data_IF_191214433552
#
_entry.id   IF_191214433552
#
_cell.length_a   1.000
_cell.length_b   1.000
_cell.length_c   1.000
_cell.angle_alpha   90.00
_cell.angle_beta   90.00
_cell.angle_gamma   90.00
#
_symmetry.space_group_name_H-M   'P 1'
#
loop_
_entity.id
_entity.type
_entity.pdbx_description
1 polymer ?
#
# COMPACT_ATOMS: atom_id res chain seq x y z
N UNK A 1 21.38 9.82 -17.12
CA UNK A 1 20.87 10.37 -16.28
C UNK A 1 19.87 10.18 -15.22
N UNK A 2 20.39 8.94 -14.54
CA UNK A 2 19.35 8.86 -13.34
C UNK A 2 20.03 8.65 -12.20
N UNK A 3 21.12 9.56 -12.00
CA UNK A 3 22.26 9.47 -11.03
C UNK A 3 21.54 10.96 -9.77
N UNK A 4 20.08 10.82 -9.81
CA UNK A 4 19.66 12.37 -9.17
C UNK A 4 18.03 11.38 -8.26
N UNK A 5 17.76 10.16 -8.26
CA UNK A 5 16.92 9.61 -7.70
C UNK A 5 16.91 9.48 -6.28
N UNK A 6 17.95 9.49 -5.56
CA UNK A 6 18.34 9.21 -3.99
C UNK A 6 18.04 10.83 -3.76
N UNK A 7 18.84 11.97 -4.81
CA UNK A 7 18.81 13.69 -4.43
C UNK A 7 16.80 13.75 -4.09
N UNK A 8 16.05 13.24 -4.97
CA UNK A 8 14.49 13.35 -4.83
C UNK A 8 14.20 12.89 -3.90
N UNK A 9 14.91 11.94 -3.60
CA UNK A 9 14.18 11.18 -1.95
C UNK A 9 14.52 11.80 -0.90
N UNK A 10 15.82 13.13 -1.04
CA UNK A 10 16.02 13.28 0.19
C UNK A 10 15.70 15.35 0.31
N UNK A 11 14.49 15.20 -0.74
CA UNK A 11 14.29 16.91 -0.19
C UNK A 11 13.49 16.77 1.01
N UNK A 12 13.35 17.89 1.62
CA UNK A 12 12.70 18.14 2.96
C UNK A 12 10.85 18.07 2.77
N UNK A 13 10.69 18.46 1.81
CA UNK A 13 9.06 18.14 1.63
C UNK A 13 8.50 16.63 1.31
N UNK A 14 9.54 15.42 1.26
CA UNK A 14 9.43 14.38 0.85
C UNK A 14 9.75 13.57 1.87
N UNK A 15 10.44 14.34 3.14
CA UNK A 15 10.54 13.36 4.36
C UNK A 15 8.87 13.04 4.57
N UNK A 16 8.78 11.67 5.26
CA UNK A 16 7.78 11.24 5.28
C UNK A 16 7.70 12.02 6.88
N UNK A 17 6.56 12.51 6.96
CA UNK A 17 6.03 13.20 8.02
C UNK A 17 6.10 11.68 9.02
N UNK A 18 6.66 11.82 10.13
CA UNK A 18 6.48 10.40 10.57
C UNK A 18 5.17 10.41 10.74
N UNK A 19 4.72 8.97 10.68
CA UNK A 19 3.60 8.40 10.49
C UNK A 19 2.84 8.32 11.63
N UNK A 20 3.36 8.55 12.75
CA UNK A 20 2.81 8.61 14.16
C UNK A 20 2.50 9.83 13.99
N UNK A 21 3.24 10.97 13.63
CA UNK A 21 2.21 12.54 13.65
C UNK A 21 1.56 12.49 12.98
N UNK A 22 1.24 11.67 12.15
CA UNK A 22 0.06 12.21 11.09
C UNK A 22 -1.18 11.69 11.55
N UNK A 23 -0.68 10.36 12.29
CA UNK A 23 -2.06 9.41 12.64
C UNK A 23 -2.62 10.05 14.25
N UNK A 24 -1.54 11.12 14.98
CA UNK A 24 -1.24 11.17 16.36
C UNK A 24 -3.00 12.85 16.34
N UNK A 25 -2.54 13.74 15.53
CA UNK A 25 -3.26 14.95 15.71
C UNK A 25 -4.59 15.72 14.69
N UNK A 26 -4.25 15.21 13.19
CA UNK A 26 -5.17 15.98 12.84
C UNK A 26 -6.39 14.92 11.82
N UNK A 27 -6.20 13.82 11.91
CA UNK A 27 -7.26 12.91 11.42
C UNK A 27 -8.22 12.26 12.74
N UNK A 28 -9.62 12.12 12.26
CA UNK A 28 -10.31 11.26 13.13
C UNK A 28 -11.13 10.57 12.28
N UNK A 29 -11.74 9.24 13.01
CA UNK A 29 -13.16 8.72 11.77
C UNK A 29 -12.47 7.86 11.25
N UNK A 30 -13.05 7.62 9.58
CA UNK A 30 -12.44 6.34 9.08
C UNK A 30 -10.91 6.43 8.58
N UNK A 31 -10.27 8.17 8.29
CA UNK A 31 -9.62 8.39 7.92
C UNK A 31 -8.79 8.16 8.35
N UNK A 32 -8.73 8.15 9.80
CA UNK A 32 -7.56 7.67 11.04
C UNK A 32 -7.42 6.15 11.14
N UNK A 33 -8.72 5.30 10.87
CA UNK A 33 -8.46 3.87 10.66
C UNK A 33 -7.97 3.82 9.40
N UNK A 34 -7.71 4.33 7.86
CA UNK A 34 -6.71 4.02 6.92
C UNK A 34 -5.26 4.37 7.27
N UNK A 35 -5.24 5.47 7.92
CA UNK A 35 -3.69 5.92 8.56
C UNK A 35 -3.15 4.76 9.67
N UNK A 36 -3.74 4.36 10.10
CA UNK A 36 -3.66 3.22 11.25
C UNK A 36 -3.04 1.81 10.35
N UNK A 37 -4.20 1.71 9.40
CA UNK A 37 -3.85 0.64 8.47
C UNK A 37 -3.17 0.17 7.68
N UNK A 38 -2.22 1.53 7.09
CA UNK A 38 -0.97 2.00 6.15
C UNK A 38 0.22 1.59 7.11
N UNK A 39 0.11 2.15 8.49
CA UNK A 39 1.03 2.23 9.15
C UNK A 39 1.26 0.59 10.03
N UNK A 40 0.50 0.09 10.33
CA UNK A 40 0.26 -1.23 11.12
C UNK A 40 0.48 -2.03 9.75
N UNK A 41 0.52 -2.03 8.54
CA UNK A 41 1.02 -2.69 7.42
C UNK A 41 2.37 -2.75 7.59
N UNK A 42 2.98 -1.76 7.47
CA UNK A 42 4.44 -0.95 7.46
C UNK A 42 5.21 -1.78 8.74
N UNK A 43 4.61 -1.85 9.69
CA UNK A 43 5.35 -2.39 10.93
C UNK A 43 5.50 -4.15 11.03
N UNK A 44 4.56 -4.85 10.30
CA UNK A 44 4.20 -6.01 9.80
C UNK A 44 5.10 -6.60 8.99
N UNK A 45 5.34 -5.67 7.88
CA UNK A 45 5.61 -5.82 6.39
C UNK A 45 7.26 -6.29 7.22
N UNK A 46 7.78 -4.91 8.17
CA UNK A 46 9.01 -4.76 8.76
C UNK A 46 9.56 -6.27 9.67
N UNK A 47 8.17 -6.66 10.14
CA UNK A 47 8.47 -7.60 11.42
C UNK A 47 8.48 -8.86 10.80
N UNK A 48 7.82 -9.52 9.51
CA UNK A 48 8.07 -10.03 8.04
C UNK A 48 9.70 -10.99 8.05
N UNK A 49 10.40 -10.28 8.29
CA UNK A 49 11.83 -10.77 8.35
C UNK A 49 12.24 -11.43 9.58
N UNK A 50 11.45 -11.14 10.72
CA UNK A 50 12.17 -11.83 11.66
C UNK A 50 11.28 -13.35 11.84
N UNK A 51 12.18 -14.30 12.67
CA UNK A 51 11.94 -16.30 12.86
C UNK A 51 10.46 -16.41 13.30
N UNK A 52 9.48 -16.81 12.81
CA UNK A 52 8.09 -17.29 13.26
C UNK A 52 7.22 -16.12 13.11
N UNK A 53 7.16 -15.72 12.07
CA UNK A 53 6.31 -14.79 11.30
C UNK A 53 5.57 -15.27 10.60
N UNK A 54 4.06 -15.52 10.24
CA UNK A 54 3.07 -16.17 9.85
C UNK A 54 1.71 -15.56 9.31
N UNK A 55 1.07 -16.44 8.48
CA UNK A 55 -0.48 -15.70 8.59
C UNK A 55 -1.17 -14.66 9.97
N UNK A 56 -0.72 -15.47 10.56
CA UNK A 56 -1.64 -15.02 12.22
C UNK A 56 -0.90 -13.79 12.46
N UNK A 57 0.39 -13.50 12.14
CA UNK A 57 1.06 -12.05 12.21
C UNK A 57 0.29 -10.91 12.18
N UNK A 58 -0.71 -11.22 11.41
CA UNK A 58 -1.28 -10.04 10.82
C UNK A 58 -2.42 -9.49 11.45
N UNK A 59 -3.07 -10.21 12.56
CA UNK A 59 -3.99 -10.17 13.09
C UNK A 59 -4.33 -8.51 13.66
N UNK A 60 -3.33 -7.74 13.94
CA UNK A 60 -3.31 -6.57 14.14
C UNK A 60 -4.00 -5.36 13.25
N UNK A 61 -3.74 -6.25 11.66
CA UNK A 61 -4.37 -5.46 10.48
C UNK A 61 -5.53 -5.80 10.66
N UNK A 62 -5.80 -7.17 11.02
CA UNK A 62 -7.19 -7.77 10.85
C UNK A 62 -8.34 -7.13 11.99
N UNK A 63 -7.78 -6.36 12.71
CA UNK A 63 -8.90 -5.59 14.01
C UNK A 63 -9.59 -4.23 12.91
N UNK A 64 -8.95 -4.50 12.03
CA UNK A 64 -9.36 -3.00 11.36
C UNK A 64 -10.28 -2.74 10.58
N UNK A 65 -10.52 -4.58 9.44
CA UNK A 65 -11.27 -4.81 8.50
C UNK A 65 -12.11 -5.44 8.79
N UNK A 66 -13.38 -5.63 7.72
CA UNK A 66 -14.00 -6.34 8.39
C UNK A 66 -13.91 -8.00 7.57
N UNK A 67 -13.26 -8.81 8.09
CA UNK A 67 -12.83 -9.95 7.58
C UNK A 67 -13.40 -10.65 6.74
N UNK A 68 -14.76 -11.30 7.24
CA UNK A 68 -15.70 -11.80 6.55
C UNK A 68 -16.54 -10.90 4.95
N UNK A 69 -16.13 -9.79 5.00
CA UNK A 69 -16.13 -9.22 3.83
C UNK A 69 -15.42 -8.32 2.78
N UNK A 70 -14.43 -8.50 3.35
CA UNK A 70 -13.47 -8.02 3.16
C UNK A 70 -12.90 -8.66 1.44
N UNK A 71 -12.46 -7.21 0.93
CA UNK A 71 -12.18 -7.43 -0.94
C UNK A 71 -11.08 -6.46 -1.03
N UNK A 72 -9.92 -6.96 -1.46
CA UNK A 72 -9.33 -6.32 -2.38
C UNK A 72 -8.63 -6.55 -3.78
N UNK A 73 -9.03 -5.10 -4.07
CA UNK A 73 -8.74 -5.29 -5.77
C UNK A 73 -7.47 -4.58 -6.08
N UNK A 74 -6.51 -5.29 -6.62
CA UNK A 74 -5.28 -4.72 -6.92
C UNK A 74 -4.88 -4.06 -8.51
N UNK A 75 -3.89 -3.80 -8.59
CA UNK A 75 -3.21 -2.86 -9.82
C UNK A 75 -3.61 -3.76 -11.34
N UNK A 76 -3.25 -4.95 -10.90
CA UNK A 76 -3.68 -5.69 -12.54
C UNK A 76 -5.34 -6.17 -12.41
N UNK A 77 -5.98 -5.72 -11.58
CA UNK A 77 -7.47 -5.85 -11.28
C UNK A 77 -7.81 -7.78 -10.41
N UNK A 78 -6.63 -7.98 -9.91
CA UNK A 78 -6.32 -9.18 -9.37
C UNK A 78 -7.74 -8.88 -8.01
N UNK A 79 -8.39 -9.88 -7.64
CA UNK A 79 -9.62 -9.47 -6.41
C UNK A 79 -9.12 -10.75 -5.74
N UNK A 80 -9.00 -9.98 -4.19
CA UNK A 80 -8.46 -10.70 -3.14
C UNK A 80 -9.63 -10.94 -1.90
N UNK A 81 -10.00 -12.21 -1.73
CA UNK A 81 -10.48 -11.92 0.05
C UNK A 81 -9.72 -11.61 1.52
N UNK A 82 -9.63 -11.77 2.37
CA UNK A 82 -8.52 -11.77 3.76
C UNK A 82 -7.32 -12.97 3.32
N UNK A 83 -7.98 -14.22 3.15
CA UNK A 83 -7.20 -15.26 3.56
C UNK A 83 -6.48 -14.94 2.14
N UNK A 84 -6.62 -14.58 1.19
CA UNK A 84 -5.53 -14.81 0.16
C UNK A 84 -5.39 -13.86 0.05
N UNK A 85 -5.24 -12.38 0.57
CA UNK A 85 -4.92 -11.65 0.85
C UNK A 85 -3.42 -11.25 2.14
N UNK A 86 -3.71 -12.42 3.03
CA UNK A 86 -2.72 -12.04 3.60
C UNK A 86 -1.71 -14.09 3.47
N UNK A 87 -1.85 -14.27 2.86
CA UNK A 87 -1.43 -15.38 2.50
C UNK A 87 -0.15 -14.73 1.28
N UNK A 88 -0.98 -13.24 0.50
CA UNK A 88 -0.26 -12.92 -0.51
C UNK A 88 0.84 -12.06 0.01
N UNK A 89 0.61 -11.05 1.30
CA UNK A 89 1.31 -10.27 2.11
C UNK A 89 2.33 -11.08 2.84
N UNK A 90 2.03 -12.27 3.31
CA UNK A 90 3.18 -13.29 4.18
C UNK A 90 4.32 -13.49 3.12
N UNK A 91 3.88 -13.59 1.74
CA UNK A 91 4.81 -14.06 0.99
C UNK A 91 5.83 -13.27 0.57
N UNK A 92 4.73 -11.95 0.32
CA UNK A 92 5.90 -10.44 -0.24
C UNK A 92 6.66 -9.95 0.53
N UNK A 93 6.13 -9.73 1.46
CA UNK A 93 6.42 -9.50 3.00
C UNK A 93 8.14 -9.53 3.23
N UNK A 94 7.98 -11.54 3.24
CA UNK A 94 9.65 -12.07 3.83
C UNK A 94 10.75 -11.22 2.90
N UNK A 95 10.28 -10.96 1.73
CA UNK A 95 11.48 -10.41 0.43
C UNK A 95 11.53 -9.56 0.35
N UNK A 96 10.42 -8.65 0.76
CA UNK A 96 10.19 -7.42 0.44
C UNK A 96 10.64 -5.96 1.62
N UNK A 97 11.64 -4.65 0.95
CA UNK A 97 11.09 -4.23 2.05
C UNK A 97 10.47 -2.46 1.35
N UNK A 98 10.05 -2.23 2.18
CA UNK A 98 8.44 -1.22 1.60
C UNK A 98 8.53 0.06 2.58
N UNK A 99 8.52 1.21 2.19
CA UNK A 99 8.37 2.15 2.58
C UNK A 99 7.13 3.27 2.12
N UNK A 100 6.31 3.22 2.65
CA UNK A 100 5.05 4.36 2.40
C UNK A 100 5.54 6.16 2.87
N UNK A 101 5.60 6.75 1.76
CA UNK A 101 5.33 8.51 2.44
C UNK A 101 3.57 8.85 1.99
N UNK A 102 3.20 9.58 3.03
CA UNK A 102 1.96 9.80 2.83
C UNK A 102 1.85 11.21 2.14
N UNK A 103 0.79 11.24 1.11
CA UNK A 103 0.70 12.77 -0.10
C UNK A 103 -0.32 13.26 0.60
N UNK A 104 -1.08 12.98 0.40
CA UNK A 104 -2.56 13.16 0.71
C UNK A 104 -3.46 12.07 1.32
N UNK A 105 -4.49 12.27 2.20
CA UNK A 105 -5.64 11.65 2.48
C UNK A 105 -6.88 12.82 2.92
N UNK A 106 -8.33 12.43 2.22
CA UNK A 106 -9.45 12.34 1.86
C UNK A 106 -10.39 12.03 2.04
N UNK A 107 -11.70 12.36 2.62
CA UNK A 107 -13.03 11.34 2.70
C UNK A 107 -14.14 12.17 2.58
N UNK A 108 -14.67 11.51 1.32
CA UNK A 108 -15.78 11.88 0.88
C UNK A 108 -16.89 10.93 0.89
N UNK A 109 -18.23 11.35 1.18
CA UNK A 109 -19.47 10.48 1.49
C UNK A 109 -19.38 9.10 1.81
N UNK A 110 -18.16 9.04 3.25
CA UNK A 110 -17.76 7.80 4.22
C UNK A 110 -16.16 7.12 3.26
N UNK A 111 -16.15 7.31 2.18
CA UNK A 111 -15.28 6.68 1.28
C UNK A 111 -13.81 7.69 1.94
N UNK A 112 -12.89 6.52 1.80
CA UNK A 112 -11.22 6.95 1.97
C UNK A 112 -10.57 7.24 0.99
N UNK A 113 -9.78 8.14 0.82
CA UNK A 113 -8.68 8.47 -0.73
C UNK A 113 -7.52 8.45 -0.01
N UNK A 114 -6.43 7.77 0.02
CA UNK A 114 -5.14 7.81 0.77
C UNK A 114 -4.37 7.77 -0.65
N UNK A 115 -3.35 8.38 -0.85
CA UNK A 115 -2.40 8.95 -1.42
C UNK A 115 -0.74 8.93 -1.13
N UNK A 116 -0.04 8.16 -1.38
CA UNK A 116 1.48 7.67 -0.93
C UNK A 116 2.23 7.92 -2.36
N UNK A 117 3.43 7.98 -1.78
CA UNK A 117 4.83 7.34 -2.52
C UNK A 117 5.29 6.42 -2.45
N UNK A 118 5.35 5.38 -2.89
CA UNK A 118 5.46 3.87 -2.44
C UNK A 118 6.92 3.41 -2.98
N UNK A 119 7.96 3.51 -1.93
CA UNK A 119 9.48 2.79 -2.16
C UNK A 119 9.48 1.43 -1.56
N UNK A 120 9.60 0.76 -3.05
CA UNK A 120 9.82 -1.05 -2.69
C UNK A 120 11.40 -1.69 -3.39
N UNK A 121 11.78 -2.41 -2.75
CA UNK A 121 13.05 -3.31 -2.91
C UNK A 121 12.83 -4.76 -2.75
N UNK A 122 13.13 -5.25 -3.44
CA UNK A 122 13.12 -7.13 -3.46
C UNK A 122 14.16 -7.17 -4.33
N UNK A 123 15.60 -7.79 -3.68
CA UNK A 123 16.86 -8.22 -3.92
C UNK A 123 17.12 -7.33 -4.35
N UNK A 124 18.05 -7.07 -5.67
CA UNK A 124 18.29 -5.72 -6.27
C UNK A 124 17.16 -5.13 -7.51
N UNK A 125 16.14 -5.50 -7.47
CA UNK A 125 14.89 -4.40 -8.17
C UNK A 125 14.22 -3.52 -6.71
N UNK A 126 14.51 -2.21 -7.37
CA UNK A 126 13.80 -1.30 -6.57
C UNK A 126 12.61 -0.71 -7.56
N UNK A 127 11.88 0.06 -7.11
CA UNK A 127 10.59 0.48 -7.47
C UNK A 127 10.15 1.87 -6.72
N UNK A 128 10.24 3.05 -7.31
CA UNK A 128 9.26 3.93 -6.96
C UNK A 128 7.98 4.33 -7.36
N UNK A 129 6.86 4.22 -6.73
CA UNK A 129 5.68 4.36 -7.57
C UNK A 129 4.94 5.55 -6.78
N UNK A 130 3.70 6.08 -7.12
CA UNK A 130 2.57 6.86 -6.38
C UNK A 130 1.58 5.53 -6.22
N UNK A 131 0.93 5.51 -5.22
CA UNK A 131 -0.54 4.77 -5.39
C UNK A 131 -1.58 5.95 -4.58
N UNK A 132 -3.19 5.63 -5.29
CA UNK A 132 -3.83 5.82 -4.52
C UNK A 132 -4.72 4.72 -4.59
N UNK A 133 -4.87 4.73 -2.92
CA UNK A 133 -6.14 3.69 -2.43
C UNK A 133 -7.17 4.07 -1.85
N UNK A 134 -8.16 3.66 -2.34
CA UNK A 134 -9.47 3.73 -2.45
C UNK A 134 -10.00 2.85 -1.38
N UNK A 135 -10.91 3.21 0.10
CA UNK A 135 -11.36 2.39 1.76
C UNK A 135 -12.71 2.43 1.44
N UNK A 136 -13.42 1.47 1.37
CA UNK A 136 -14.87 1.60 1.54
C UNK A 136 -15.08 0.76 3.11
N UNK A 137 -16.07 1.34 3.63
CA UNK A 137 -16.39 0.51 5.14
C UNK A 137 -17.42 0.23 5.39
N UNK A 138 -18.10 -0.71 6.31
CA UNK A 138 -18.69 -0.94 6.84
C UNK A 138 -20.06 0.16 7.76
N UNK A 139 -20.76 -0.52 7.93
CA UNK A 139 -21.36 0.86 9.04
C UNK A 139 -21.21 0.49 10.84
N UNK A 140 -19.85 -0.45 10.54
CA UNK A 140 -19.38 -0.41 11.77
C UNK A 140 -17.66 0.29 11.84
N UNK A 141 -17.71 1.11 10.75
CA UNK A 141 -16.52 1.44 10.23
C UNK A 141 -15.46 0.69 10.15
N UNK A 142 -15.41 -0.29 9.49
CA UNK A 142 -14.56 -1.77 9.54
C UNK A 142 -14.55 -1.42 7.82
N UNK A 143 -12.32 -1.69 7.45
CA UNK A 143 -12.16 -1.74 6.19
C UNK A 143 -13.12 -2.80 5.63
N UNK A 144 -14.18 -2.73 4.39
CA UNK A 144 -14.33 -3.92 3.71
C UNK A 144 -14.14 -4.23 2.32
N UNK A 145 -13.80 -3.07 1.55
CA UNK A 145 -13.03 -2.85 0.01
C UNK A 145 -12.04 -2.03 -0.10
N UNK A 146 -11.30 -1.98 -0.25
CA UNK A 146 -9.70 -1.75 -1.44
C UNK A 146 -9.51 -1.36 -2.51
N UNK A 147 -9.53 -0.38 -3.55
CA UNK A 147 -9.47 -0.50 -4.80
C UNK A 147 -7.68 0.19 -4.80
N UNK A 148 -6.95 -0.20 -4.70
CA UNK A 148 -5.70 0.27 -5.34
C UNK A 148 -4.82 0.69 -6.82
N UNK A 149 -4.98 2.08 -7.13
CA UNK A 149 -4.40 2.26 -8.37
C UNK A 149 -2.93 2.70 -8.16
N UNK A 150 -2.04 2.69 -9.24
CA UNK A 150 -0.52 2.57 -9.53
C UNK A 150 -0.47 3.37 -10.69
N UNK A 151 0.52 4.41 -10.31
CA UNK A 151 1.18 5.53 -10.83
C UNK A 151 3.04 5.00 -11.48
N UNK A 152 3.25 4.59 -11.96
CA UNK A 152 4.44 3.89 -12.12
C UNK A 152 5.56 4.29 -13.27
N UNK A 153 6.65 4.24 -13.09
CA UNK A 153 7.73 4.31 -14.58
C UNK A 153 7.40 3.73 -15.68
N UNK A 154 7.43 4.06 -16.92
CA UNK A 154 7.23 3.15 -18.21
C UNK A 154 8.28 2.17 -18.16
N UNK A 155 7.57 1.00 -17.77
CA UNK A 155 8.50 -0.27 -17.91
C UNK A 155 9.68 -0.47 -19.32
N UNK A 156 10.66 -0.88 -19.36
CA UNK A 156 11.76 -1.15 -20.16
C UNK A 156 11.61 -0.93 -21.65
N UNK A 157 11.67 -0.32 -22.70
CA UNK A 157 11.56 -0.25 -24.22
C UNK A 157 11.25 -1.26 -24.60
N UNK A 158 12.15 -2.27 -24.16
CA UNK A 158 12.00 -3.71 -24.71
C UNK A 158 10.70 -4.64 -24.39
N UNK A 159 10.49 -4.33 -23.19
CA UNK A 159 8.71 -4.36 -22.90
C UNK A 159 7.60 -3.97 -23.56
N UNK A 160 7.67 -3.05 -23.93
CA UNK A 160 6.76 -1.76 -24.77
C UNK A 160 6.69 -2.89 -25.80
N UNK A 161 7.90 -3.58 -26.92
CA UNK A 161 7.81 -3.96 -27.93
C UNK A 161 6.81 -5.73 -27.76
N UNK A 162 6.98 -5.91 -26.51
CA UNK A 162 6.39 -7.75 -26.52
C UNK A 162 4.88 -7.16 -26.68
N UNK A 163 4.25 -5.69 -26.80
CA UNK A 163 2.75 -5.47 -27.06
C UNK A 163 2.30 -4.74 -28.02
N UNK A 164 3.30 -4.57 -28.67
CA UNK A 164 3.11 -5.18 -30.00
C UNK A 164 1.84 -5.66 -30.78
N UNK A 165 1.10 -4.72 -31.50
CA UNK A 165 -0.33 -5.96 -32.34
C UNK A 165 -1.55 -6.26 -30.61
N UNK A 166 -0.99 -6.20 -29.85
CA UNK A 166 -1.83 -6.82 -28.20
C UNK A 166 -3.11 -5.34 -28.12
N UNK A 167 -4.46 -5.34 -28.21
CA UNK A 167 -5.15 -4.69 -28.16
C UNK A 167 -4.78 -4.68 -26.81
N UNK A 168 -4.85 -3.45 -26.11
CA UNK A 168 -5.27 -2.97 -24.50
C UNK A 168 -6.70 -2.31 -24.40
N UNK A 169 -7.48 -3.35 -23.85
CA UNK A 169 -9.27 -3.00 -23.52
C UNK A 169 -9.21 -2.69 -22.09
#
# INVERSE_FOLDING_TARGET
>A
MIDDIAAVLDRPDHQARAADDIAAGEHAGRSRTVLEYALTTKRLVDAAKEPGFTVESWAPLAELVAVDEFERVGNFKEVMNWSEYVDFLTNWAANSEWEGSFKRVSEVDGVVFLELEERSRIGDFESVVNSMSVYEFTEADKIRHIDVYLQMALPNTDMLTSYEGVEIT
#
